data_IF_602381180025
#
_entry.id   IF_602381180025
#
_cell.length_a   1.000
_cell.length_b   1.000
_cell.length_c   1.000
_cell.angle_alpha   90.00
_cell.angle_beta   90.00
_cell.angle_gamma   90.00
#
_symmetry.space_group_name_H-M   'P 1'
#
loop_
_entity.id
_entity.type
_entity.pdbx_description
1 polymer ?
#
# COMPACT_ATOMS: atom_id res chain seq x y z
N UNK A 1 1.99 45.05 32.90
CA UNK A 1 1.29 43.62 33.23
C UNK A 1 0.01 44.25 33.00
N UNK A 2 -0.49 43.31 31.86
CA UNK A 2 -2.00 43.40 31.09
C UNK A 2 -2.82 41.66 32.40
N UNK A 3 -3.35 41.90 32.62
CA UNK A 3 -4.61 41.11 33.39
C UNK A 3 -5.14 40.22 32.18
N UNK A 4 -4.46 39.20 32.51
CA UNK A 4 -5.46 38.01 31.73
C UNK A 4 -6.33 36.95 32.72
N UNK A 5 -7.57 37.37 33.22
CA UNK A 5 -8.92 36.77 33.57
C UNK A 5 -9.89 37.21 32.82
N UNK A 6 -10.31 35.89 32.31
CA UNK A 6 -11.41 35.50 31.26
C UNK A 6 -11.64 34.25 30.99
N UNK A 7 -11.30 33.11 31.71
CA UNK A 7 -12.35 32.48 31.55
C UNK A 7 -13.20 31.82 32.50
N UNK A 8 -14.62 32.55 32.49
CA UNK A 8 -15.38 31.57 33.93
C UNK A 8 -16.03 30.97 33.02
N UNK A 9 -15.88 29.47 33.48
CA UNK A 9 -16.83 28.10 33.32
C UNK A 9 -17.52 27.65 34.90
N UNK A 10 -18.56 27.48 35.47
CA UNK A 10 -19.13 27.31 36.13
C UNK A 10 -18.33 25.75 37.31
N UNK A 11 -18.13 25.09 36.26
CA UNK A 11 -18.26 23.43 36.58
C UNK A 11 -17.48 22.79 37.03
N UNK A 12 -16.80 23.18 38.12
CA UNK A 12 -15.99 22.97 39.06
C UNK A 12 -14.41 22.11 38.50
N UNK A 13 -13.88 22.83 37.30
CA UNK A 13 -12.50 22.35 36.74
C UNK A 13 -11.58 22.18 37.93
N UNK A 14 -10.87 21.46 38.05
CA UNK A 14 -9.69 21.92 39.22
C UNK A 14 -8.28 22.22 38.44
N UNK A 15 -8.21 23.60 38.11
CA UNK A 15 -7.18 24.45 37.12
C UNK A 15 -6.43 24.48 38.12
N UNK A 16 -4.83 24.18 38.30
CA UNK A 16 -3.82 24.41 39.33
C UNK A 16 -2.42 24.75 38.29
N UNK A 17 -1.97 26.32 38.27
CA UNK A 17 -1.05 27.01 37.66
C UNK A 17 0.11 26.37 38.15
N UNK A 18 0.46 25.56 37.47
CA UNK A 18 2.15 24.95 37.91
C UNK A 18 2.81 24.64 36.64
N UNK A 19 4.27 24.16 36.88
CA UNK A 19 5.33 23.86 35.92
C UNK A 19 5.36 22.36 36.26
N UNK A 20 5.15 21.77 34.89
CA UNK A 20 4.71 20.09 34.74
C UNK A 20 6.14 19.50 34.89
N UNK A 21 7.66 20.23 34.31
CA UNK A 21 8.91 19.72 34.72
C UNK A 21 9.48 20.12 36.05
N UNK A 22 8.61 20.59 37.04
CA UNK A 22 8.98 20.93 38.30
C UNK A 22 7.82 20.51 39.69
N UNK A 23 6.65 20.47 39.04
CA UNK A 23 5.24 19.93 40.35
C UNK A 23 5.92 18.51 40.77
N UNK A 24 5.61 18.69 42.15
CA UNK A 24 5.56 17.34 42.95
C UNK A 24 4.12 17.21 42.55
N UNK A 25 2.91 18.03 42.62
CA UNK A 25 1.15 17.69 42.22
C UNK A 25 0.90 17.20 41.35
N UNK A 26 2.00 17.22 40.03
CA UNK A 26 1.59 15.95 39.00
C UNK A 26 2.01 14.57 38.65
N UNK A 27 2.97 14.23 39.55
CA UNK A 27 2.87 12.72 40.24
C UNK A 27 1.37 12.07 40.69
N UNK A 28 1.32 13.01 41.28
CA UNK A 28 -0.02 13.00 42.68
C UNK A 28 -1.44 12.74 42.01
N UNK A 29 -1.69 13.83 40.63
CA UNK A 29 -2.87 13.72 39.98
C UNK A 29 -2.18 12.11 39.21
N UNK A 30 -1.96 12.35 38.53
CA UNK A 30 -1.06 11.34 37.83
C UNK A 30 -1.53 9.39 38.24
N UNK A 31 -1.02 10.45 39.67
CA UNK A 31 -1.15 8.59 40.23
C UNK A 31 -2.88 8.31 40.49
N UNK A 32 -3.75 9.02 40.41
CA UNK A 32 -5.07 8.87 40.39
C UNK A 32 -5.70 8.79 39.44
N UNK A 33 -5.20 9.27 38.26
CA UNK A 33 -5.78 9.41 37.04
C UNK A 33 -6.09 8.27 36.11
N UNK A 34 -7.65 8.21 35.52
CA UNK A 34 -7.74 6.66 34.83
C UNK A 34 -7.60 7.46 33.39
N UNK A 35 -7.67 9.06 33.28
CA UNK A 35 -7.75 9.18 31.68
C UNK A 35 -6.42 10.06 31.95
N UNK A 36 -5.87 10.46 30.89
CA UNK A 36 -4.66 11.31 30.90
C UNK A 36 -4.71 11.68 29.15
N UNK A 37 -5.03 12.81 28.86
CA UNK A 37 -5.27 13.95 27.36
C UNK A 37 -4.17 14.63 27.71
N UNK A 38 -3.75 14.75 26.87
CA UNK A 38 -2.50 15.89 26.62
C UNK A 38 -1.77 16.33 25.18
N UNK A 39 -1.90 17.62 25.04
CA UNK A 39 -1.05 18.22 23.61
C UNK A 39 0.10 18.58 23.94
N UNK A 40 1.33 18.07 24.60
CA UNK A 40 2.29 18.88 24.86
C UNK A 40 2.80 19.82 23.83
N UNK A 41 3.73 21.20 24.58
CA UNK A 41 4.52 22.10 23.75
C UNK A 41 5.34 21.56 22.70
N UNK A 42 5.03 21.60 21.20
CA UNK A 42 5.94 20.73 20.32
C UNK A 42 7.19 21.76 20.14
N UNK A 43 8.16 21.75 21.18
CA UNK A 43 9.60 22.69 21.50
C UNK A 43 10.29 21.81 21.44
N UNK A 44 11.59 21.98 21.47
CA UNK A 44 12.86 21.63 22.37
C UNK A 44 13.26 22.64 23.75
N UNK A 45 14.09 22.02 25.13
CA UNK A 45 14.19 22.89 25.64
C UNK A 45 15.52 23.79 25.22
N UNK A 46 15.10 24.49 25.26
CA UNK A 46 16.30 25.96 25.48
C UNK A 46 17.62 25.80 26.64
N UNK A 47 18.01 26.64 26.10
CA UNK A 47 19.90 26.36 27.07
C UNK A 47 19.52 26.75 28.54
N UNK A 48 18.72 27.47 28.78
CA UNK A 48 18.13 28.27 30.36
C UNK A 48 16.99 26.78 30.77
N UNK A 49 16.06 26.12 29.66
CA UNK A 49 15.83 25.41 30.33
C UNK A 49 16.51 24.55 31.22
N UNK A 50 17.18 23.83 30.35
CA UNK A 50 18.14 22.57 30.33
C UNK A 50 18.88 22.95 31.79
N UNK A 51 19.05 24.12 31.97
CA UNK A 51 20.02 24.81 33.23
C UNK A 51 19.32 24.39 34.24
N UNK A 52 18.00 25.14 34.32
CA UNK A 52 16.75 25.16 35.25
C UNK A 52 16.71 23.42 35.75
N UNK A 53 16.20 22.59 34.48
CA UNK A 53 15.48 21.37 34.59
C UNK A 53 16.41 20.46 34.75
N UNK A 54 17.83 20.61 34.57
CA UNK A 54 19.21 19.63 34.82
C UNK A 54 19.00 18.90 33.75
N UNK A 55 20.17 18.15 33.43
CA UNK A 55 21.19 17.67 32.22
C UNK A 55 19.83 16.07 31.77
N UNK A 56 19.15 15.69 32.73
CA UNK A 56 18.19 14.44 32.33
C UNK A 56 16.93 14.64 31.77
N UNK A 57 16.51 15.89 31.50
CA UNK A 57 15.55 16.39 30.66
C UNK A 57 15.60 15.76 29.12
N UNK A 58 14.41 14.98 28.90
CA UNK A 58 14.39 14.54 27.43
C UNK A 58 15.20 15.94 26.34
N UNK A 59 15.35 15.12 25.20
CA UNK A 59 15.50 16.21 24.28
C UNK A 59 14.47 16.81 23.80
N UNK A 60 13.21 16.84 23.95
CA UNK A 60 11.91 17.56 23.38
C UNK A 60 11.06 17.88 24.71
N UNK A 61 10.27 18.45 24.65
CA UNK A 61 9.11 19.28 25.29
C UNK A 61 7.75 17.89 25.63
N UNK A 62 7.63 17.52 24.03
CA UNK A 62 6.42 16.64 24.00
C UNK A 62 6.97 14.92 24.69
N UNK A 63 8.46 14.54 23.94
CA UNK A 63 8.87 13.22 24.90
C UNK A 63 8.99 12.99 26.34
N UNK A 64 9.43 14.21 27.16
CA UNK A 64 9.68 14.51 28.59
C UNK A 64 8.25 14.31 29.37
N UNK A 65 7.12 15.57 28.61
CA UNK A 65 5.83 15.43 29.44
C UNK A 65 5.61 13.76 29.15
N UNK A 66 5.42 13.25 28.23
CA UNK A 66 4.97 10.78 28.25
C UNK A 66 6.16 10.52 29.11
N UNK A 67 7.41 11.25 28.97
CA UNK A 67 7.59 10.08 30.06
C UNK A 67 7.33 10.46 31.39
N UNK A 68 7.10 11.05 31.91
CA UNK A 68 6.50 11.58 32.87
C UNK A 68 5.42 11.12 33.26
N UNK A 69 4.56 11.23 32.45
CA UNK A 69 3.66 10.83 32.70
C UNK A 69 3.94 9.17 32.83
N UNK A 70 4.07 8.19 31.46
CA UNK A 70 4.48 6.77 31.81
C UNK A 70 5.10 6.30 33.31
N UNK A 71 5.61 7.37 33.63
CA UNK A 71 6.43 7.14 35.07
C UNK A 71 5.42 7.15 36.37
N UNK A 72 4.62 8.18 36.20
CA UNK A 72 3.21 8.34 37.32
C UNK A 72 2.17 7.78 37.22
N UNK A 73 1.91 8.08 36.02
CA UNK A 73 0.13 7.59 35.63
C UNK A 73 0.03 6.45 36.74
N UNK A 74 -1.35 6.32 36.81
CA UNK A 74 -1.52 4.82 37.57
C UNK A 74 -1.54 4.11 36.58
N UNK A 75 -1.30 2.76 36.99
CA UNK A 75 -1.09 1.47 36.17
C UNK A 75 -2.08 1.01 35.07
N UNK A 76 -3.73 0.97 35.72
CA UNK A 76 -5.08 0.77 34.13
C UNK A 76 -5.46 2.60 33.91
N UNK A 77 -4.57 2.91 33.98
CA UNK A 77 -4.90 4.65 33.21
C UNK A 77 -4.60 4.27 31.39
N UNK A 78 -5.78 4.72 31.15
CA UNK A 78 -5.92 5.05 29.69
C UNK A 78 -5.17 6.57 29.32
N UNK A 79 -3.86 6.58 28.15
CA UNK A 79 -3.82 7.57 27.82
C UNK A 79 -3.63 8.23 26.31
N UNK A 80 -4.25 9.35 26.04
CA UNK A 80 -4.53 10.41 24.86
C UNK A 80 -3.77 11.49 24.78
N UNK A 81 -2.55 11.29 23.89
CA UNK A 81 -1.79 12.26 23.63
C UNK A 81 -1.60 12.69 22.28
N UNK A 82 -1.56 14.09 21.97
CA UNK A 82 -0.74 14.94 20.61
C UNK A 82 0.59 14.72 20.60
N UNK A 83 1.41 14.30 19.60
CA UNK A 83 2.95 14.00 19.53
C UNK A 83 3.53 14.16 18.13
N UNK A 84 4.61 14.76 18.34
CA UNK A 84 5.23 14.50 16.51
C UNK A 84 5.24 13.16 16.27
N UNK A 85 5.24 13.26 14.77
CA UNK A 85 5.01 12.29 14.20
C UNK A 85 6.42 11.19 14.44
N UNK A 86 7.52 11.95 14.58
CA UNK A 86 9.03 10.98 15.20
C UNK A 86 9.08 10.16 16.46
N UNK A 87 7.69 10.00 16.97
CA UNK A 87 6.90 9.16 18.46
C UNK A 87 7.45 7.73 17.75
N UNK A 88 6.06 7.99 16.31
CA UNK A 88 6.52 6.68 15.64
C UNK A 88 7.16 5.74 15.10
N UNK A 89 8.92 6.54 14.73
CA UNK A 89 9.90 5.71 14.52
C UNK A 89 11.56 6.31 14.99
N UNK A 90 10.85 7.87 15.16
CA UNK A 90 12.29 8.39 15.66
C UNK A 90 13.04 8.00 16.71
N UNK A 91 14.61 7.87 16.74
CA UNK A 91 15.75 7.40 17.59
C UNK A 91 15.21 8.27 18.83
N UNK A 92 14.95 9.23 18.89
CA UNK A 92 14.81 9.63 20.14
C UNK A 92 13.28 9.57 21.03
N UNK A 93 12.32 8.71 20.75
CA UNK A 93 11.34 7.80 21.56
C UNK A 93 11.96 6.61 21.72
N UNK A 94 13.15 6.06 21.19
CA UNK A 94 13.04 4.22 21.56
C UNK A 94 12.49 3.98 23.01
N UNK A 95 13.30 4.29 23.63
CA UNK A 95 12.50 3.57 25.21
C UNK A 95 11.46 4.00 25.58
N UNK A 96 10.94 4.77 24.85
CA UNK A 96 9.13 5.34 25.10
C UNK A 96 8.61 4.44 24.56
N UNK A 97 8.57 3.77 23.02
CA UNK A 97 8.02 2.86 22.28
C UNK A 97 7.78 1.56 23.17
N UNK A 98 9.45 1.40 23.62
CA UNK A 98 9.26 -0.18 24.84
C UNK A 98 8.40 0.09 25.84
N UNK A 99 8.41 1.48 26.44
CA UNK A 99 7.62 1.31 27.89
C UNK A 99 5.79 1.16 27.23
N UNK A 100 5.42 2.19 26.45
CA UNK A 100 4.49 2.23 25.91
C UNK A 100 3.49 0.35 25.28
N UNK A 101 5.23 -0.12 24.78
CA UNK A 101 4.15 -1.80 24.36
C UNK A 101 4.51 -2.41 25.34
N UNK A 102 4.97 -2.63 26.88
CA UNK A 102 4.89 -3.02 27.92
C UNK A 102 3.59 -2.92 28.75
N UNK A 103 3.82 -1.72 28.56
CA UNK A 103 2.17 -1.04 29.47
C UNK A 103 1.20 -1.40 29.10
N UNK A 104 0.63 -0.90 27.89
CA UNK A 104 -0.14 -1.07 27.18
C UNK A 104 -0.67 -2.81 26.31
N UNK A 105 -1.77 -2.82 25.99
CA UNK A 105 -2.58 -4.06 25.37
C UNK A 105 -2.28 -3.26 23.86
N UNK A 106 -3.37 -2.02 24.05
CA UNK A 106 -3.62 -1.84 22.58
C UNK A 106 -3.14 -0.37 22.66
N UNK A 107 -2.66 0.19 21.20
CA UNK A 107 -2.24 1.55 21.05
C UNK A 107 -3.20 1.65 19.88
N UNK A 108 -3.91 3.25 19.55
CA UNK A 108 -4.39 3.93 18.45
C UNK A 108 -3.14 4.50 17.67
N UNK A 109 -3.27 5.00 16.53
CA UNK A 109 -1.79 6.01 16.17
C UNK A 109 -2.52 6.39 14.73
N UNK A 110 -2.64 7.72 14.94
CA UNK A 110 -3.24 8.43 13.58
C UNK A 110 -2.41 9.69 13.36
N UNK A 111 -2.10 9.00 12.34
CA UNK A 111 -0.94 10.25 11.72
C UNK A 111 -1.55 11.41 10.49
N UNK A 112 -1.45 12.26 11.23
CA UNK A 112 -2.30 13.43 10.31
C UNK A 112 -1.05 13.93 9.56
N UNK A 113 -1.79 15.17 8.37
CA UNK A 113 -1.03 15.72 7.47
C UNK A 113 -0.59 17.15 8.07
N UNK A 114 0.63 17.78 7.37
CA UNK A 114 1.33 19.23 8.04
C UNK A 114 0.00 19.76 8.03
N UNK A 115 0.20 21.17 8.82
CA UNK A 115 -0.77 22.33 9.05
C UNK A 115 -2.07 21.62 9.70
N UNK A 116 -2.08 20.41 10.11
CA UNK A 116 -3.45 20.62 11.04
C UNK A 116 -3.43 21.14 12.35
N UNK A 117 -2.52 21.71 12.97
CA UNK A 117 -2.14 22.67 13.75
C UNK A 117 -2.05 23.75 13.42
N UNK A 118 -2.77 24.78 14.01
CA UNK A 118 -2.93 26.57 13.07
C UNK A 118 -0.76 26.84 13.33
N UNK A 119 -0.37 26.21 14.62
CA UNK A 119 0.73 27.23 15.23
C UNK A 119 2.27 25.73 15.18
N UNK A 120 1.98 24.92 14.22
CA UNK A 120 3.16 23.79 14.09
C UNK A 120 3.25 23.67 12.88
N UNK A 121 4.53 23.70 12.37
CA UNK A 121 4.75 23.15 11.14
C UNK A 121 5.28 21.75 10.57
N UNK A 122 5.25 21.09 12.40
CA UNK A 122 5.63 19.73 12.69
C UNK A 122 4.08 18.52 11.97
N UNK A 123 4.55 17.55 11.91
CA UNK A 123 3.71 16.21 10.85
C UNK A 123 3.43 15.76 12.73
N UNK A 124 2.08 15.21 12.88
CA UNK A 124 1.46 14.95 14.39
C UNK A 124 1.09 13.37 14.45
N UNK A 125 0.99 13.34 15.27
CA UNK A 125 0.13 11.67 15.45
C UNK A 125 -0.65 12.20 16.77
N UNK A 126 -1.76 11.10 16.73
CA UNK A 126 -2.86 11.12 17.93
C UNK A 126 -2.54 10.14 18.42
N UNK A 127 -2.00 9.74 19.16
CA UNK A 127 -1.84 8.64 20.33
C UNK A 127 -3.06 8.07 21.41
N UNK A 128 -3.49 6.85 21.46
CA UNK A 128 -4.65 6.25 22.27
C UNK A 128 -3.41 5.08 22.68
N UNK A 129 -3.64 4.92 23.94
CA UNK A 129 -2.85 3.84 24.86
C UNK A 129 -3.82 3.25 26.00
N UNK A 130 -4.44 2.13 25.60
CA UNK A 130 -5.43 1.48 26.98
C UNK A 130 -5.18 0.79 26.66
N UNK A 131 -5.94 -0.40 28.31
CA UNK A 131 -5.77 -1.65 28.09
C UNK A 131 -4.02 -2.20 29.00
N UNK A 132 -4.49 -2.38 30.28
CA UNK A 132 -3.30 -3.45 30.90
C UNK A 132 -2.25 -4.03 29.49
N UNK A 133 -0.69 -3.89 29.47
CA UNK A 133 -0.01 -4.73 29.26
C UNK A 133 0.03 -6.62 29.11
N UNK A 134 0.31 -6.86 27.91
CA UNK A 134 0.74 -7.91 28.01
C UNK A 134 1.84 -8.51 27.03
N UNK A 135 2.44 -9.21 27.00
CA UNK A 135 4.11 -10.32 25.59
C UNK A 135 3.93 -8.97 24.62
N UNK A 136 2.87 -8.68 24.11
CA UNK A 136 2.89 -7.73 23.06
C UNK A 136 2.04 -6.85 23.02
N UNK A 137 2.30 -6.05 22.36
CA UNK A 137 1.41 -4.81 22.17
C UNK A 137 0.66 -4.83 20.70
N UNK A 138 -0.66 -4.67 20.66
CA UNK A 138 -1.42 -4.66 19.41
C UNK A 138 -1.83 -3.12 19.03
N UNK A 139 -1.10 -2.47 17.68
CA UNK A 139 -1.17 -1.62 17.59
C UNK A 139 -2.07 -1.03 16.19
N UNK A 140 -3.11 -0.35 16.34
CA UNK A 140 -3.74 0.03 15.01
C UNK A 140 -3.71 1.39 14.77
N UNK A 141 -2.66 1.41 13.69
CA UNK A 141 -2.29 3.16 12.47
C UNK A 141 -3.07 3.20 11.69
N UNK A 142 -3.41 4.48 11.66
CA UNK A 142 -3.97 5.04 10.36
C UNK A 142 -3.23 6.17 10.17
N UNK A 143 -3.38 6.13 8.57
CA UNK A 143 -3.25 7.76 8.21
C UNK A 143 -4.32 8.55 7.83
N UNK A 144 -4.09 9.63 7.56
CA UNK A 144 -5.30 10.85 7.11
C UNK A 144 -4.43 11.62 6.20
N UNK A 145 -4.32 11.69 4.90
CA UNK A 145 -3.85 12.44 4.16
C UNK A 145 -4.72 13.99 3.65
N UNK A 146 -4.15 15.10 3.05
CA UNK A 146 -5.04 16.88 2.99
C UNK A 146 -6.18 15.89 2.39
N UNK A 147 -6.64 15.25 1.46
CA UNK A 147 -7.42 15.10 1.10
C UNK A 147 -8.86 14.74 1.50
N UNK A 148 -8.43 13.74 2.09
CA UNK A 148 -9.68 13.60 3.82
C UNK A 148 -9.61 14.11 4.55
N UNK A 149 -8.96 15.11 5.16
CA UNK A 149 -8.65 15.69 6.17
C UNK A 149 -10.11 16.30 6.75
N UNK A 150 -11.28 16.86 5.71
CA UNK A 150 -11.86 17.28 5.64
C UNK A 150 -13.45 16.33 6.41
N UNK A 151 -13.20 14.63 5.80
CA UNK A 151 -14.06 13.47 5.93
C UNK A 151 -13.78 12.97 7.66
N UNK A 152 -12.59 13.11 7.56
CA UNK A 152 -12.03 12.65 8.90
C UNK A 152 -12.29 13.50 9.95
N UNK A 153 -12.61 14.69 10.11
CA UNK A 153 -13.51 15.88 11.04
C UNK A 153 -14.60 15.30 10.99
N UNK A 154 -15.43 15.26 10.18
CA UNK A 154 -17.14 15.26 10.39
C UNK A 154 -17.85 13.66 10.65
N UNK A 155 -16.72 12.78 10.14
CA UNK A 155 -16.68 11.11 10.09
C UNK A 155 -15.77 10.20 10.91
N UNK A 156 -14.54 10.53 10.90
CA UNK A 156 -13.26 9.80 11.28
C UNK A 156 -13.03 8.88 10.14
N UNK A 157 -13.47 9.13 8.38
CA UNK A 157 -12.51 8.91 7.74
C UNK A 157 -11.30 8.96 7.72
N UNK A 158 -10.29 8.00 7.45
CA UNK A 158 -9.29 7.57 7.51
C UNK A 158 -8.81 7.53 5.98
N UNK A 159 -7.32 7.97 5.48
CA UNK A 159 -7.07 7.53 4.32
C UNK A 159 -5.85 6.07 3.81
N UNK A 160 -6.04 5.53 5.31
CA UNK A 160 -5.26 3.76 5.08
C UNK A 160 -5.54 3.73 6.93
N UNK A 161 -5.78 2.51 6.90
CA UNK A 161 -5.89 1.53 8.36
C UNK A 161 -4.92 0.58 8.27
N UNK A 162 -4.43 -0.06 9.22
CA UNK A 162 -3.56 -1.51 9.22
C UNK A 162 -3.31 -1.56 10.55
N UNK A 163 -3.29 -2.89 10.96
CA UNK A 163 -2.68 -3.14 12.55
C UNK A 163 -1.42 -4.36 12.64
N UNK A 164 -1.36 -4.05 13.45
CA UNK A 164 -0.04 -5.09 13.54
C UNK A 164 0.23 -5.74 15.37
N UNK A 165 1.20 -6.77 15.36
CA UNK A 165 1.63 -6.62 17.12
C UNK A 165 3.31 -6.65 16.99
N UNK A 166 3.23 -6.18 17.91
CA UNK A 166 5.17 -5.35 18.40
C UNK A 166 5.36 -6.10 19.56
N UNK A 167 6.60 -6.85 19.82
CA UNK A 167 7.19 -6.90 21.35
C UNK A 167 7.70 -5.57 21.57
N UNK A 168 8.43 -5.15 22.90
CA UNK A 168 9.05 -4.12 22.96
C UNK A 168 10.24 -3.71 22.57
N UNK A 169 11.14 -4.58 22.53
CA UNK A 169 11.71 -4.49 21.73
C UNK A 169 11.64 -4.29 20.41
N UNK A 170 11.03 -5.13 19.73
CA UNK A 170 10.19 -4.19 17.91
C UNK A 170 9.94 -2.71 17.85
N UNK A 171 9.38 -2.63 19.38
CA UNK A 171 8.66 -1.24 18.97
C UNK A 171 10.06 -0.43 19.38
N UNK A 172 11.10 -0.64 20.02
CA UNK A 172 12.46 0.09 20.41
C UNK A 172 13.04 0.09 19.08
N UNK A 173 13.06 -0.89 18.36
CA UNK A 173 14.05 -1.01 17.33
C UNK A 173 13.64 -0.25 16.25
N UNK A 174 12.46 -0.86 15.83
CA UNK A 174 11.93 -0.51 14.38
C UNK A 174 10.83 0.54 14.39
N UNK A 175 10.27 0.90 15.72
CA UNK A 175 9.12 1.81 16.10
C UNK A 175 7.89 0.74 15.60
N UNK A 176 6.70 1.57 15.65
CA UNK A 176 5.58 1.38 15.57
C UNK A 176 4.72 1.19 14.48
N UNK A 177 5.89 1.20 13.01
CA UNK A 177 5.32 1.38 11.89
C UNK A 177 4.81 -0.11 11.59
N UNK A 178 3.32 0.15 10.77
CA UNK A 178 2.96 -0.98 10.45
C UNK A 178 3.19 -0.53 8.65
N UNK A 179 3.39 -1.82 8.37
CA UNK A 179 3.51 -1.93 6.79
C UNK A 179 2.09 -1.78 6.25
N UNK A 180 1.95 -1.34 5.30
CA UNK A 180 0.87 -1.17 4.23
C UNK A 180 0.27 -2.65 4.05
N UNK A 181 -0.91 -2.87 3.76
CA UNK A 181 -1.50 -4.08 3.93
C UNK A 181 -0.96 -5.41 4.28
N UNK A 182 -0.09 -5.25 5.53
CA UNK A 182 0.08 -6.25 6.40
C UNK A 182 -0.30 -7.82 6.43
N UNK A 183 -1.40 -7.52 7.01
CA UNK A 183 -2.26 -8.65 6.82
C UNK A 183 -2.22 -9.42 5.78
N UNK A 184 -2.26 -8.52 4.24
CA UNK A 184 -2.33 -9.49 3.57
C UNK A 184 -1.02 -10.27 3.18
N UNK A 185 0.01 -9.65 3.27
CA UNK A 185 1.29 -10.31 3.57
C UNK A 185 1.38 -11.12 3.98
N UNK A 186 1.40 -11.09 5.22
CA UNK A 186 1.35 -12.45 6.43
C UNK A 186 1.07 -13.69 5.67
N UNK A 187 -0.47 -13.34 5.52
CA UNK A 187 -1.20 -14.38 4.79
C UNK A 187 -0.49 -15.19 3.58
N UNK A 188 0.20 -14.41 2.80
CA UNK A 188 0.75 -14.98 1.39
C UNK A 188 2.18 -15.54 1.59
N UNK A 189 2.24 -14.88 3.38
CA UNK A 189 4.13 -15.18 3.18
C UNK A 189 4.55 -17.03 3.11
N UNK A 190 3.87 -18.03 3.28
CA UNK A 190 3.94 -18.58 2.87
C UNK A 190 3.94 -19.36 1.79
N UNK A 191 3.55 -18.67 0.72
CA UNK A 191 3.31 -19.58 -0.68
C UNK A 191 5.01 -19.09 -1.66
N UNK A 192 5.25 -19.99 -3.01
CA UNK A 192 6.59 -19.53 -3.74
C UNK A 192 6.41 -17.92 -3.88
N UNK A 193 8.16 -17.55 -4.23
CA UNK A 193 8.66 -16.56 -4.44
C UNK A 193 8.53 -16.29 -6.00
N UNK A 194 8.59 -15.54 -6.52
CA UNK A 194 8.53 -14.94 -8.29
C UNK A 194 9.60 -15.59 -8.73
N UNK A 195 10.84 -15.12 -8.09
CA UNK A 195 11.91 -15.69 -8.46
C UNK A 195 12.03 -17.38 -8.46
N UNK A 196 11.17 -17.93 -8.52
CA UNK A 196 11.23 -19.98 -8.06
C UNK A 196 10.74 -19.70 -9.47
N UNK A 197 9.68 -19.09 -10.45
CA UNK A 197 8.77 -19.21 -11.35
C UNK A 197 9.54 -18.43 -12.87
N UNK A 198 10.64 -17.57 -12.57
CA UNK A 198 10.91 -16.97 -13.39
C UNK A 198 12.41 -16.01 -13.41
N UNK A 199 13.29 -16.50 -14.55
CA UNK A 199 14.43 -16.29 -14.62
C UNK A 199 14.37 -14.64 -14.75
N UNK A 200 14.78 -14.10 -13.87
CA UNK A 200 14.56 -12.28 -14.09
C UNK A 200 15.76 -11.61 -13.85
N UNK A 201 16.07 -10.76 -15.18
CA UNK A 201 17.69 -10.31 -15.67
C UNK A 201 17.40 -8.50 -15.76
N UNK A 202 18.03 -7.70 -15.37
CA UNK A 202 18.11 -6.34 -15.96
C UNK A 202 18.60 -6.90 -17.29
N UNK A 203 18.10 -5.46 -18.42
CA UNK A 203 18.63 -5.44 -19.12
C UNK A 203 19.94 -4.72 -19.59
N UNK A 204 20.10 -4.64 -20.98
CA UNK A 204 21.11 -4.14 -21.38
C UNK A 204 21.89 -2.75 -20.84
N UNK A 205 23.60 -2.85 -21.17
CA UNK A 205 24.23 -1.77 -20.45
C UNK A 205 25.48 -1.57 -21.59
N UNK A 206 25.68 0.21 -21.49
CA UNK A 206 26.89 0.47 -22.38
C UNK A 206 27.58 1.20 -21.42
N UNK A 207 28.98 1.29 -22.05
CA UNK A 207 30.12 2.07 -21.09
C UNK A 207 30.46 3.24 -20.78
N UNK A 208 30.40 3.87 -20.25
CA UNK A 208 30.35 5.58 -19.62
C UNK A 208 31.02 6.07 -20.32
N UNK A 209 30.92 7.28 -21.08
CA UNK A 209 30.03 7.93 -20.51
C UNK A 209 28.99 7.83 -21.57
N UNK A 210 27.49 6.98 -20.97
CA UNK A 210 26.19 7.13 -22.06
C UNK A 210 25.64 8.02 -22.66
N UNK A 211 25.16 9.12 -22.05
CA UNK A 211 25.13 10.62 -22.31
C UNK A 211 25.25 11.13 -23.29
N UNK A 212 26.51 11.33 -22.98
CA UNK A 212 27.23 12.10 -23.99
C UNK A 212 27.83 11.62 -25.40
N UNK A 213 27.55 9.97 -25.76
CA UNK A 213 27.52 9.26 -26.90
C UNK A 213 26.09 8.80 -27.52
N UNK A 214 24.82 9.09 -27.02
CA UNK A 214 23.51 8.09 -26.92
C UNK A 214 23.68 7.74 -28.42
N UNK A 215 23.58 8.34 -29.56
CA UNK A 215 23.88 8.11 -30.69
C UNK A 215 24.78 7.03 -31.20
N UNK A 216 25.82 6.99 -30.52
CA UNK A 216 26.52 5.62 -30.81
C UNK A 216 26.33 4.34 -30.64
N UNK A 217 25.06 4.29 -29.53
CA UNK A 217 24.49 3.19 -28.98
C UNK A 217 22.88 3.22 -29.57
N UNK A 218 23.00 3.92 -29.96
CA UNK A 218 21.07 4.03 -29.91
C UNK A 218 20.80 4.53 -31.65
N UNK A 219 19.86 3.92 -32.05
CA UNK A 219 19.13 4.80 -33.39
C UNK A 219 17.53 4.38 -33.51
N UNK A 220 17.16 5.36 -33.98
CA UNK A 220 15.38 5.42 -34.18
C UNK A 220 15.26 4.73 -35.72
N UNK A 221 16.22 4.61 -36.72
CA UNK A 221 16.22 4.16 -37.73
C UNK A 221 16.97 2.67 -38.00
N UNK A 222 16.88 1.91 -38.70
CA UNK A 222 17.59 0.57 -39.08
C UNK A 222 18.65 0.85 -39.25
N UNK A 223 19.87 -0.29 -38.66
CA UNK A 223 21.40 0.15 -38.48
C UNK A 223 21.59 -1.45 -39.15
N UNK A 224 22.43 -1.79 -40.12
CA UNK A 224 23.28 -3.10 -40.77
C UNK A 224 24.20 -3.14 -38.79
N UNK A 225 23.78 -4.54 -38.59
CA UNK A 225 24.32 -5.41 -37.40
C UNK A 225 23.74 -5.10 -35.95
N UNK A 226 22.70 -4.01 -36.17
CA UNK A 226 22.35 -3.44 -34.21
C UNK A 226 21.01 -4.59 -34.35
N UNK A 227 20.64 -4.27 -33.04
CA UNK A 227 19.37 -5.28 -32.75
C UNK A 227 18.38 -4.47 -32.30
N UNK A 228 17.02 -4.99 -32.63
CA UNK A 228 15.78 -4.33 -32.50
C UNK A 228 15.86 -4.45 -31.01
N UNK A 229 14.97 -3.09 -30.14
CA UNK A 229 14.95 -3.04 -28.94
C UNK A 229 14.06 -2.60 -28.09
N UNK A 230 14.46 -1.85 -26.71
CA UNK A 230 13.50 -0.92 -26.56
C UNK A 230 14.44 -0.38 -25.45
N UNK A 231 14.61 1.31 -25.89
CA UNK A 231 15.11 2.06 -24.63
C UNK A 231 14.98 2.74 -23.91
N UNK A 232 14.08 3.49 -23.34
CA UNK A 232 13.39 3.64 -22.69
C UNK A 232 11.71 3.50 -22.22
N UNK A 233 11.37 3.33 -20.86
CA UNK A 233 10.08 2.77 -20.17
C UNK A 233 9.52 4.31 -20.83
N UNK A 234 8.59 4.73 -22.23
CA UNK A 234 7.99 5.65 -22.58
C UNK A 234 6.52 6.35 -21.89
N UNK A 235 6.05 7.17 -21.92
CA UNK A 235 4.32 7.89 -21.75
C UNK A 235 4.18 6.82 -22.78
N UNK A 236 3.49 5.66 -22.23
CA UNK A 236 2.63 4.79 -23.20
C UNK A 236 3.47 3.20 -23.26
N UNK A 237 4.16 2.93 -22.15
CA UNK A 237 4.59 1.56 -21.80
C UNK A 237 3.40 1.01 -21.14
N UNK A 238 2.12 0.29 -21.76
CA UNK A 238 1.14 -0.05 -20.89
C UNK A 238 1.01 -1.89 -20.48
N UNK A 239 -0.11 -2.08 -19.78
CA UNK A 239 0.06 -3.54 -19.32
C UNK A 239 -0.21 -4.57 -21.05
N UNK A 240 0.37 -4.97 -21.11
CA UNK A 240 0.13 -5.71 -22.54
C UNK A 240 0.45 -5.06 -23.92
N UNK A 241 1.08 -4.17 -23.65
CA UNK A 241 1.49 -3.62 -24.57
C UNK A 241 3.32 -2.97 -24.94
N UNK A 242 3.89 -3.14 -26.10
CA UNK A 242 5.23 -2.81 -26.17
C UNK A 242 5.41 -1.88 -26.22
N UNK A 243 6.44 -1.35 -26.07
CA UNK A 243 6.50 0.45 -26.58
C UNK A 243 7.16 0.20 -27.94
N UNK A 244 7.59 1.29 -28.64
CA UNK A 244 7.73 1.66 -30.01
C UNK A 244 9.63 0.98 -30.21
N UNK A 245 9.80 0.05 -30.42
CA UNK A 245 10.98 -0.41 -30.85
C UNK A 245 12.12 0.55 -31.34
N UNK A 246 13.55 0.37 -31.03
CA UNK A 246 14.37 1.25 -31.41
C UNK A 246 15.49 0.43 -31.52
N UNK A 247 16.98 0.84 -31.98
CA UNK A 247 17.93 -0.22 -32.79
C UNK A 247 18.90 0.08 -31.89
N UNK A 248 19.32 -1.05 -31.29
CA UNK A 248 20.49 -1.00 -30.01
C UNK A 248 22.00 -1.43 -30.66
N UNK A 249 23.10 -0.71 -30.77
CA UNK A 249 24.46 -1.19 -30.71
C UNK A 249 25.02 -2.33 -29.92
N UNK A 250 25.02 -4.06 -30.44
CA UNK A 250 25.38 -4.46 -29.99
C UNK A 250 27.05 -5.11 -29.88
N UNK A 251 28.22 -3.33 -30.37
CA UNK A 251 29.14 -3.67 -30.38
C UNK A 251 29.75 -4.34 -28.74
N UNK A 252 30.92 -5.39 -29.03
CA UNK A 252 31.71 -5.72 -27.48
C UNK A 252 32.16 -4.77 -26.91
N UNK A 253 32.87 -3.90 -28.00
CA UNK A 253 34.00 -2.76 -27.48
C UNK A 253 33.02 -2.01 -26.52
N UNK A 254 31.39 -1.88 -26.33
CA UNK A 254 31.06 -0.66 -26.20
C UNK A 254 29.90 -1.73 -24.73
N UNK A 255 30.26 -3.04 -24.51
CA UNK A 255 29.01 -3.13 -23.43
C UNK A 255 30.06 -3.35 -21.96
N UNK A 256 29.33 -2.96 -21.41
CA UNK A 256 29.47 -2.93 -19.88
C UNK A 256 29.35 -3.89 -19.14
N UNK A 257 28.41 -4.74 -19.40
CA UNK A 257 27.92 -6.41 -18.55
C UNK A 257 27.80 -7.39 -19.54
N UNK A 258 27.39 -8.66 -18.89
CA UNK A 258 27.10 -9.60 -19.70
C UNK A 258 25.37 -10.02 -20.00
N UNK A 259 24.91 -9.28 -19.76
CA UNK A 259 23.42 -8.75 -20.32
C UNK A 259 23.14 -9.17 -21.60
N UNK A 260 23.76 -8.57 -22.41
CA UNK A 260 24.08 -8.61 -24.14
C UNK A 260 23.99 -10.42 -24.22
N UNK A 261 24.29 -11.23 -23.46
CA UNK A 261 24.41 -12.77 -23.68
C UNK A 261 23.65 -13.72 -23.09
N UNK A 262 22.21 -13.11 -22.63
CA UNK A 262 20.69 -13.98 -22.22
C UNK A 262 20.63 -13.96 -23.16
N UNK A 263 19.59 -14.89 -23.10
CA UNK A 263 18.91 -15.53 -24.29
C UNK A 263 17.60 -14.73 -24.84
N UNK A 264 17.70 -13.71 -25.50
CA UNK A 264 17.06 -12.54 -25.91
C UNK A 264 15.98 -13.04 -27.14
N UNK A 265 16.79 -14.24 -27.99
CA UNK A 265 15.57 -14.56 -29.15
C UNK A 265 14.48 -15.66 -28.11
N UNK A 266 14.47 -15.97 -26.98
CA UNK A 266 13.48 -16.73 -26.34
C UNK A 266 12.55 -16.07 -25.80
N UNK A 267 11.23 -16.55 -26.19
CA UNK A 267 9.91 -15.57 -25.51
C UNK A 267 9.99 -15.27 -23.88
N UNK A 268 9.76 -14.11 -23.75
CA UNK A 268 9.74 -14.06 -22.61
C UNK A 268 8.89 -12.64 -21.74
N UNK A 269 8.59 -12.48 -20.88
CA UNK A 269 8.08 -10.89 -20.07
C UNK A 269 8.89 -9.86 -20.00
N UNK A 270 8.66 -8.75 -20.65
CA UNK A 270 9.02 -7.50 -20.16
C UNK A 270 8.55 -6.48 -19.53
N UNK A 271 9.27 -6.17 -18.03
CA UNK A 271 8.40 -5.10 -17.10
C UNK A 271 9.61 -3.74 -17.05
N UNK A 272 8.45 -3.03 -16.62
CA UNK A 272 9.04 -2.04 -16.09
C UNK A 272 10.61 -1.92 -14.86
N UNK A 273 11.62 -1.53 -14.66
CA UNK A 273 12.39 -1.24 -13.81
C UNK A 273 12.51 0.12 -13.70
N UNK A 274 12.36 1.16 -14.35
CA UNK A 274 12.12 2.61 -14.38
C UNK A 274 10.99 3.00 -13.44
N UNK A 275 10.59 3.66 -12.58
CA UNK A 275 9.53 3.69 -11.99
C UNK A 275 8.83 4.53 -13.24
N UNK A 276 7.15 3.78 -12.84
CA UNK A 276 6.58 4.55 -13.75
C UNK A 276 4.90 5.60 -12.80
N UNK A 277 5.05 6.80 -13.21
CA UNK A 277 4.19 7.63 -12.43
C UNK A 277 4.52 7.53 -11.15
N UNK A 278 3.54 8.11 -10.64
CA UNK A 278 2.66 8.75 -9.08
C UNK A 278 1.67 7.75 -9.10
N UNK A 279 1.66 6.88 -8.17
CA UNK A 279 0.05 6.20 -7.94
C UNK A 279 0.75 4.50 -7.24
N UNK A 280 -0.50 3.90 -6.99
CA UNK A 280 -0.38 2.38 -6.58
C UNK A 280 -0.10 1.30 -8.12
N UNK A 281 -0.27 1.69 -8.82
CA UNK A 281 -0.15 0.82 -10.02
C UNK A 281 1.50 1.41 -10.60
N UNK A 282 2.53 0.10 -10.32
CA UNK A 282 3.72 1.04 -10.31
C UNK A 282 4.60 -0.52 -11.66
N UNK A 283 3.83 -1.17 -11.99
CA UNK A 283 4.45 -2.38 -13.08
C UNK A 283 3.07 -2.43 -13.87
N UNK A 284 4.20 -2.54 -15.46
CA UNK A 284 3.38 -2.79 -16.24
C UNK A 284 4.27 -4.06 -17.24
N UNK A 285 3.93 -4.79 -17.21
CA UNK A 285 4.67 -5.92 -18.07
C UNK A 285 3.80 -6.53 -19.51
N UNK A 286 4.58 -6.79 -20.27
CA UNK A 286 3.93 -7.22 -21.59
C UNK A 286 4.74 -8.59 -22.07
N UNK A 287 3.95 -9.32 -23.13
CA UNK A 287 4.64 -10.71 -23.24
C UNK A 287 5.58 -10.49 -24.84
N UNK A 288 7.08 -10.86 -24.78
CA UNK A 288 7.84 -10.86 -26.09
C UNK A 288 7.66 -11.75 -26.82
N UNK A 289 7.34 -12.05 -27.83
CA UNK A 289 7.91 -13.31 -29.16
C UNK A 289 8.69 -12.73 -30.20
N UNK A 290 8.88 -11.66 -29.84
CA UNK A 290 9.78 -10.48 -30.74
C UNK A 290 11.50 -10.22 -31.11
N UNK A 291 11.74 -11.32 -29.17
CA UNK A 291 13.00 -11.05 -29.68
C UNK A 291 13.87 -9.87 -29.29
N UNK A 292 13.02 -8.72 -28.72
CA UNK A 292 13.33 -7.52 -28.20
C UNK A 292 14.60 -7.61 -27.52
N UNK A 293 15.50 -6.87 -27.30
CA UNK A 293 16.49 -6.66 -26.57
C UNK A 293 15.91 -5.37 -25.55
N UNK A 294 15.97 -5.72 -24.21
CA UNK A 294 15.85 -4.63 -24.22
C UNK A 294 16.68 -3.86 -22.60
N UNK A 295 16.67 -2.70 -22.36
CA UNK A 295 18.29 -2.25 -21.79
C UNK A 295 17.56 -1.84 -20.19
N UNK A 296 18.55 -1.82 -19.55
CA UNK A 296 18.37 -1.66 -18.18
C UNK A 296 17.36 -0.70 -17.55
N UNK A 297 16.44 -0.07 -18.06
CA UNK A 297 15.08 0.54 -17.88
C UNK A 297 14.30 -0.75 -17.62
N UNK A 298 14.45 -1.89 -18.07
CA UNK A 298 13.17 -2.78 -17.63
C UNK A 298 13.99 -4.17 -17.29
N UNK A 299 13.29 -5.51 -16.37
CA UNK A 299 13.18 -6.69 -16.27
C UNK A 299 12.86 -7.16 -17.08
N UNK A 300 13.63 -8.19 -17.29
CA UNK A 300 12.93 -9.10 -18.54
C UNK A 300 13.23 -10.97 -17.78
N UNK A 301 12.29 -11.36 -18.04
CA UNK A 301 11.48 -12.12 -17.22
C UNK A 301 11.26 -13.51 -18.21
N UNK A 302 12.05 -14.43 -18.25
CA UNK A 302 12.06 -15.83 -18.51
C UNK A 302 11.36 -16.99 -17.34
N UNK A 303 10.20 -17.24 -17.99
CA UNK A 303 8.85 -18.09 -17.32
C UNK A 303 9.94 -19.84 -17.56
N UNK A 304 10.05 -20.18 -15.97
CA UNK A 304 10.18 -21.48 -15.70
C UNK A 304 9.04 -22.39 -14.79
N UNK A 305 9.94 -23.40 -14.58
CA UNK A 305 8.49 -24.29 -13.61
C UNK A 305 6.86 -24.36 -14.43
N UNK A 306 6.83 -24.79 -15.55
CA UNK A 306 5.67 -24.80 -16.27
C UNK A 306 4.73 -23.51 -16.34
N UNK A 307 5.45 -22.24 -16.01
CA UNK A 307 4.65 -21.40 -16.49
C UNK A 307 4.31 -20.66 -17.83
N UNK A 308 4.24 -19.98 -18.58
CA UNK A 308 4.12 -19.46 -19.88
C UNK A 308 4.23 -18.03 -19.71
N UNK A 309 4.45 -17.89 -20.79
CA UNK A 309 4.76 -16.11 -21.32
C UNK A 309 3.61 -15.27 -20.91
N UNK A 310 2.69 -15.48 -21.70
CA UNK A 310 1.39 -14.89 -21.51
C UNK A 310 0.38 -15.17 -19.81
N UNK A 311 0.24 -16.17 -19.38
CA UNK A 311 1.07 -16.33 -18.13
C UNK A 311 0.88 -15.27 -16.60
N UNK A 312 2.43 -15.56 -17.01
CA UNK A 312 3.72 -14.26 -16.22
C UNK A 312 2.98 -13.36 -16.26
N UNK A 313 2.42 -12.90 -17.43
CA UNK A 313 2.51 -11.50 -18.14
C UNK A 313 1.08 -11.22 -17.13
N UNK A 314 0.11 -11.62 -17.22
CA UNK A 314 -1.01 -11.90 -16.21
C UNK A 314 -1.01 -11.55 -14.80
N UNK A 315 0.14 -12.38 -14.05
CA UNK A 315 0.48 -12.53 -13.15
C UNK A 315 1.45 -11.11 -12.62
N UNK A 316 2.25 -10.62 -13.34
CA UNK A 316 2.70 -9.36 -12.82
C UNK A 316 1.99 -7.88 -13.31
N UNK A 317 1.09 -7.83 -13.97
CA UNK A 317 0.06 -7.05 -14.05
C UNK A 317 -1.27 -7.34 -13.36
N UNK A 318 -1.08 -8.22 -12.43
CA UNK A 318 -2.05 -8.65 -11.50
C UNK A 318 -1.89 -7.35 -10.18
N UNK A 319 -2.98 -7.35 -9.40
CA UNK A 319 -3.57 -6.12 -8.23
C UNK A 319 -2.62 -6.65 -7.39
N UNK A 320 -1.74 -8.23 -7.22
CA UNK A 320 -1.17 -8.29 -5.82
C UNK A 320 0.34 -7.93 -5.98
N UNK A 321 0.54 -7.81 -7.39
CA UNK A 321 2.32 -7.81 -7.56
C UNK A 321 2.46 -6.76 -7.53
N UNK A 322 1.44 -5.49 -7.92
CA UNK A 322 1.48 -4.01 -7.85
C UNK A 322 1.11 -3.61 -6.12
N UNK A 323 0.08 -3.96 -5.91
CA UNK A 323 0.34 -3.44 -4.28
C UNK A 323 1.81 -4.15 -3.92
N UNK A 324 2.54 -5.32 -3.71
CA UNK A 324 3.62 -5.39 -3.60
C UNK A 324 4.50 -4.47 -3.51
N UNK A 325 4.84 -4.55 -4.70
CA UNK A 325 6.08 -3.31 -5.38
C UNK A 325 5.36 -1.87 -4.54
N UNK A 326 4.32 -1.84 -4.96
CA UNK A 326 3.98 -0.01 -4.04
C UNK A 326 3.96 -0.01 -2.87
N UNK A 327 3.85 -1.33 -1.99
CA UNK A 327 4.25 -0.71 -0.05
C UNK A 327 5.58 -1.01 0.05
N UNK A 328 6.61 -1.33 -0.96
CA UNK A 328 7.84 -1.85 -0.39
C UNK A 328 8.95 -0.98 -1.03
N UNK A 329 8.50 -0.35 -2.35
CA UNK A 329 9.39 0.36 -3.11
C UNK A 329 8.74 2.20 -2.47
N UNK A 330 9.67 2.97 -2.29
CA UNK A 330 8.80 3.98 -2.45
C UNK A 330 9.61 5.34 -3.91
N UNK A 331 10.13 6.59 -3.86
CA UNK A 331 10.03 6.92 -4.73
C UNK A 331 10.94 6.46 -6.20
N UNK A 332 11.30 5.18 -5.62
CA UNK A 332 12.56 4.49 -7.03
C UNK A 332 12.22 3.76 -7.54
N UNK A 333 13.15 3.43 -8.77
CA UNK A 333 13.20 2.40 -9.20
C UNK A 333 12.63 0.70 -9.07
N UNK A 334 11.89 -0.34 -9.90
CA UNK A 334 11.72 -1.48 -9.26
C UNK A 334 13.00 -2.34 -9.00
N UNK A 335 13.15 -2.54 -7.78
CA UNK A 335 14.08 -3.36 -7.23
C UNK A 335 14.17 -5.29 -7.89
N UNK A 336 15.33 -5.74 -8.83
CA UNK A 336 14.96 -7.20 -9.04
C UNK A 336 14.81 -7.92 -7.98
N UNK A 337 15.17 -7.47 -6.77
CA UNK A 337 15.46 -8.62 -5.06
C UNK A 337 13.69 -8.41 -4.46
N UNK A 338 13.37 -7.18 -5.35
CA UNK A 338 11.71 -7.31 -4.69
C UNK A 338 10.44 -7.82 -5.53
N UNK A 339 11.04 -7.63 -6.69
CA UNK A 339 10.47 -8.67 -8.26
C UNK A 339 10.16 -10.43 -7.74
N UNK A 340 11.71 -10.64 -7.01
CA UNK A 340 12.11 -12.25 -6.99
C UNK A 340 11.62 -12.60 -5.37
N UNK A 341 10.89 -11.58 -4.79
CA UNK A 341 10.20 -11.97 -3.59
C UNK A 341 8.89 -11.79 -3.80
N UNK A 342 8.08 -11.37 -4.89
CA UNK A 342 6.68 -11.30 -4.81
C UNK A 342 6.29 -12.62 -4.88
N UNK A 343 5.25 -12.88 -3.92
CA UNK A 343 4.05 -14.22 -3.67
C UNK A 343 3.69 -14.99 -4.89
N UNK A 344 3.58 -15.72 -5.42
CA UNK A 344 3.12 -16.49 -6.41
C UNK A 344 2.24 -17.15 -6.12
N UNK A 345 0.83 -17.16 -7.16
CA UNK A 345 -0.48 -17.81 -6.61
C UNK A 345 -0.17 -19.04 -6.76
N UNK A 346 -1.26 -20.25 -6.50
CA UNK A 346 -1.22 -21.73 -6.82
C UNK A 346 -2.27 -21.48 -7.80
N UNK A 347 -1.90 -21.57 -9.01
CA UNK A 347 -2.93 -21.80 -10.29
C UNK A 347 -2.57 -23.68 -10.53
N UNK A 348 -3.65 -24.05 -11.04
CA UNK A 348 -3.52 -25.25 -11.59
C UNK A 348 -3.38 -24.93 -12.89
N UNK A 349 -2.80 -25.91 -13.89
CA UNK A 349 -2.67 -26.13 -15.25
C UNK A 349 -3.70 -25.94 -16.15
N UNK A 350 -4.91 -25.86 -15.85
CA UNK A 350 -6.00 -25.45 -16.41
C UNK A 350 -6.53 -24.00 -16.49
N UNK A 351 -5.85 -23.30 -14.90
CA UNK A 351 -5.75 -21.92 -14.99
C UNK A 351 -4.89 -21.43 -15.69
N UNK A 352 -3.90 -21.68 -16.10
CA UNK A 352 -2.97 -21.54 -16.61
C UNK A 352 -2.94 -20.83 -17.80
N UNK A 353 -3.38 -22.46 -18.98
CA UNK A 353 -4.11 -22.09 -20.23
C UNK A 353 -5.13 -21.15 -20.87
N UNK A 354 -6.07 -21.19 -19.00
CA UNK A 354 -7.39 -19.83 -19.61
C UNK A 354 -6.80 -18.67 -19.47
N UNK A 355 -5.51 -18.07 -18.56
CA UNK A 355 -5.01 -17.31 -18.78
C UNK A 355 -4.31 -16.93 -19.77
N UNK A 356 -3.72 -17.83 -19.94
CA UNK A 356 -3.25 -17.55 -21.91
C UNK A 356 -4.01 -17.26 -22.86
N UNK A 357 -5.41 -18.00 -23.22
CA UNK A 357 -6.47 -17.30 -23.84
C UNK A 357 -6.91 -16.21 -23.09
N UNK A 358 -6.84 -15.86 -21.98
CA UNK A 358 -7.88 -14.57 -21.95
C UNK A 358 -6.82 -13.31 -22.40
N UNK A 359 -5.10 -13.44 -22.37
CA UNK A 359 -4.17 -12.51 -22.86
C UNK A 359 -4.65 -12.32 -24.30
N UNK A 360 -4.58 -13.52 -24.93
CA UNK A 360 -4.83 -13.21 -26.40
C UNK A 360 -5.88 -12.52 -26.72
N UNK A 361 -7.29 -12.40 -25.56
CA UNK A 361 -8.30 -12.10 -25.83
C UNK A 361 -8.21 -10.45 -25.33
N UNK A 362 -8.09 -10.60 -24.67
CA UNK A 362 -7.44 -9.05 -23.89
C UNK A 362 -6.59 -8.45 -25.58
N UNK A 363 -5.42 -8.74 -26.03
CA UNK A 363 -4.26 -8.36 -27.03
C UNK A 363 -5.28 -8.30 -28.16
N UNK A 364 -5.93 -9.11 -28.81
CA UNK A 364 -6.87 -8.81 -29.76
C UNK A 364 -8.16 -7.88 -29.75
N UNK A 365 -8.74 -7.77 -28.49
CA UNK A 365 -9.55 -6.48 -28.33
C UNK A 365 -8.88 -5.37 -28.58
N UNK A 366 -7.82 -4.98 -28.14
CA UNK A 366 -6.91 -3.91 -28.07
C UNK A 366 -6.44 -3.52 -29.24
N UNK A 367 -6.20 -4.57 -30.40
CA UNK A 367 -6.02 -4.56 -31.79
C UNK A 367 -7.38 -4.10 -32.50
N UNK A 368 -8.33 -4.03 -32.45
CA UNK A 368 -9.13 -3.79 -33.11
C UNK A 368 -9.02 -2.60 -33.36
N UNK A 369 -8.91 -2.73 -35.56
CA UNK A 369 -9.01 -1.64 -35.92
C UNK A 369 -10.52 -0.86 -35.57
N UNK A 370 -10.07 0.64 -35.72
CA UNK A 370 -11.86 1.83 -35.24
C UNK A 370 -12.49 1.51 -36.40
N UNK A 371 -12.76 0.73 -37.14
CA UNK A 371 -13.53 0.57 -38.20
C UNK A 371 -14.32 -0.96 -37.76
N UNK A 372 -13.69 -1.73 -37.12
CA UNK A 372 -14.32 -3.04 -36.76
C UNK A 372 -14.85 -2.67 -35.46
N UNK A 373 -14.56 -2.01 -34.40
CA UNK A 373 -15.18 -1.69 -33.12
C UNK A 373 -16.89 -1.42 -33.54
N UNK A 374 -17.81 -1.97 -34.53
CA UNK A 374 -18.90 -2.83 -34.51
C UNK A 374 -19.53 -3.15 -32.94
N UNK A 375 -20.86 -2.89 -32.38
CA UNK A 375 -21.28 -3.69 -31.48
C UNK A 375 -21.75 -5.09 -31.76
N UNK A 376 -20.57 -5.75 -31.98
CA UNK A 376 -20.92 -7.36 -32.39
C UNK A 376 -21.31 -7.84 -30.89
N UNK A 377 -22.40 -9.07 -31.16
CA UNK A 377 -23.39 -9.40 -30.79
C UNK A 377 -22.48 -9.81 -28.81
N UNK A 378 -22.83 -9.24 -28.42
CA UNK A 378 -22.87 -9.37 -26.78
C UNK A 378 -22.51 -7.83 -25.94
N UNK A 379 -23.04 -6.72 -26.62
CA UNK A 379 -23.70 -5.47 -26.10
C UNK A 379 -22.65 -5.05 -25.09
N UNK A 380 -21.46 -4.16 -25.79
CA UNK A 380 -20.74 -3.15 -24.95
C UNK A 380 -19.82 -2.70 -26.15
N UNK A 381 -18.71 -1.76 -25.60
CA UNK A 381 -17.75 -1.36 -26.16
C UNK A 381 -16.37 -1.46 -26.00
N UNK A 382 -15.32 -1.50 -26.73
CA UNK A 382 -14.12 -2.27 -26.83
C UNK A 382 -13.53 -2.12 -25.27
N UNK A 383 -13.70 -0.90 -24.41
CA UNK A 383 -12.91 -1.06 -23.53
C UNK A 383 -13.71 -1.76 -22.33
N UNK A 384 -15.07 -1.52 -22.81
CA UNK A 384 -15.97 -2.63 -21.59
C UNK A 384 -15.57 -4.31 -21.15
N UNK A 385 -15.63 -4.89 -22.97
CA UNK A 385 -14.85 -5.73 -23.34
C UNK A 385 -13.57 -6.31 -22.66
N UNK A 386 -12.43 -5.44 -22.68
CA UNK A 386 -11.32 -5.86 -22.33
C UNK A 386 -11.06 -5.17 -21.02
N UNK A 387 -12.12 -4.31 -20.24
CA UNK A 387 -12.24 -4.16 -18.90
C UNK A 387 -12.83 -5.67 -18.19
N UNK A 388 -13.59 -6.53 -18.52
CA UNK A 388 -14.17 -7.86 -18.32
C UNK A 388 -12.87 -8.26 -18.54
N UNK A 389 -12.55 -8.80 -19.27
CA UNK A 389 -11.42 -9.84 -19.63
C UNK A 389 -10.08 -9.50 -18.66
N UNK A 390 -9.87 -8.20 -18.47
CA UNK A 390 -8.73 -8.49 -17.22
C UNK A 390 -9.22 -8.36 -15.64
N UNK A 391 -10.88 -7.98 -15.45
CA UNK A 391 -11.29 -8.42 -14.25
C UNK A 391 -11.64 -9.94 -14.06
N UNK A 392 -11.44 -10.86 -15.32
CA UNK A 392 -11.44 -12.24 -15.10
C UNK A 392 -10.04 -12.62 -14.82
N UNK A 393 -8.75 -12.35 -15.69
CA UNK A 393 -7.65 -12.27 -15.04
C UNK A 393 -7.35 -12.41 -13.97
N UNK A 394 -7.68 -11.11 -13.30
CA UNK A 394 -7.50 -10.92 -11.70
C UNK A 394 -8.53 -11.47 -10.92
N UNK A 395 -9.73 -12.03 -11.37
CA UNK A 395 -10.56 -13.23 -10.52
C UNK A 395 -9.91 -14.57 -10.59
N UNK A 396 -9.34 -15.01 -11.44
CA UNK A 396 -8.50 -16.44 -11.76
C UNK A 396 -6.95 -15.90 -10.47
N UNK A 397 -6.81 -15.26 -10.93
CA UNK A 397 -5.28 -15.15 -10.06
C UNK A 397 -5.74 -14.73 -8.43
N UNK A 398 -6.20 -13.93 -7.78
CA UNK A 398 -6.95 -14.02 -6.90
C UNK A 398 -7.18 -14.80 -6.10
N UNK A 399 -8.00 -15.74 -6.81
CA UNK A 399 -8.33 -16.98 -6.38
C UNK A 399 -7.17 -18.10 -5.85
N UNK A 400 -6.64 -18.32 -7.10
CA UNK A 400 -5.13 -18.84 -6.76
C UNK A 400 -3.79 -18.53 -5.32
N UNK A 401 -4.68 -16.85 -4.84
CA UNK A 401 -3.83 -16.78 -3.84
C UNK A 401 -4.35 -16.86 -2.37
N UNK A 402 -6.03 -17.87 -2.66
CA UNK A 402 -6.89 -17.81 -1.41
C UNK A 402 -6.95 -17.26 -0.24
N UNK A 403 -7.17 -15.33 -0.55
CA UNK A 403 -7.50 -14.49 0.33
C UNK A 403 -9.00 -14.45 0.77
N UNK A 404 -8.81 -14.45 2.07
CA UNK A 404 -10.35 -14.31 2.85
C UNK A 404 -10.91 -12.74 2.29
N UNK A 405 -11.98 -13.10 2.10
CA UNK A 405 -12.72 -11.83 0.88
C UNK A 405 -12.63 -10.57 1.95
N UNK A 406 -12.44 -10.54 2.95
CA UNK A 406 -12.22 -9.01 3.55
C UNK A 406 -10.81 -8.64 3.11
N UNK A 407 -9.19 -9.38 3.00
CA UNK A 407 -8.27 -9.02 2.99
C UNK A 407 -8.67 -9.46 1.12
N UNK A 408 -9.20 -9.73 0.60
CA UNK A 408 -9.41 -9.46 -0.98
C UNK A 408 -9.83 -8.54 -0.99
N UNK A 409 -11.06 -8.24 -0.77
CA UNK A 409 -11.45 -6.53 -0.71
C UNK A 409 -10.43 -5.45 -0.39
N UNK A 410 -9.79 -5.58 0.76
CA UNK A 410 -8.59 -4.74 1.49
C UNK A 410 -7.94 -4.50 0.33
N UNK A 411 -7.34 -5.39 -0.36
CA UNK A 411 -6.25 -4.99 -1.34
C UNK A 411 -7.05 -4.44 -2.49
N UNK A 412 -8.28 -4.36 -3.06
CA UNK A 412 -8.73 -4.23 -4.54
C UNK A 412 -8.73 -2.59 -4.14
N UNK A 413 -9.32 -2.17 -3.02
CA UNK A 413 -9.65 -1.00 -2.16
C UNK A 413 -8.70 -0.09 -2.03
N UNK A 414 -7.20 -0.87 -1.97
CA UNK A 414 -5.97 -0.36 -1.93
C UNK A 414 -5.75 0.61 -3.29
N UNK A 415 -6.16 0.24 -4.18
CA UNK A 415 -6.37 0.61 -5.84
C UNK A 415 -7.61 1.68 -6.31
N UNK A 416 -8.54 2.32 -4.88
CA UNK A 416 -9.85 3.01 -5.37
C UNK A 416 -8.90 4.30 -5.70
N UNK A 417 -9.69 5.05 -6.91
CA UNK A 417 -8.91 5.91 -7.64
C UNK A 417 -7.63 6.24 -8.21
N UNK A 418 -7.18 4.79 -8.30
CA UNK A 418 -5.80 4.95 -9.05
C UNK A 418 -5.94 4.05 -10.43
N UNK A 419 -5.05 4.95 -11.23
CA UNK A 419 -5.19 4.37 -12.95
C UNK A 419 -4.22 3.34 -12.95
N UNK A 420 -5.19 2.56 -13.61
CA UNK A 420 -4.61 0.81 -13.91
C UNK A 420 -3.86 1.44 -15.56
N UNK A 421 -1.99 0.48 -15.22
CA UNK A 421 -1.69 1.03 -16.51
C UNK A 421 -2.11 0.61 -17.92
N UNK A 422 -3.29 1.42 -18.18
CA UNK A 422 -3.69 0.52 -19.63
C UNK A 422 -4.74 2.11 -20.36
N UNK A 423 -4.86 1.59 -21.34
CA UNK A 423 -5.51 2.81 -22.49
C UNK A 423 -6.75 3.43 -22.17
N UNK A 424 -7.78 2.83 -21.19
CA UNK A 424 -8.96 2.79 -20.98
C UNK A 424 -9.13 3.35 -19.46
N UNK A 425 -10.44 3.78 -19.25
CA UNK A 425 -10.75 3.74 -17.84
C UNK A 425 -11.14 3.21 -17.23
N UNK A 426 -10.22 1.87 -16.40
CA UNK A 426 -10.57 0.41 -16.24
C UNK A 426 -11.15 1.31 -14.46
N UNK A 427 -11.39 2.22 -13.77
CA UNK A 427 -11.63 2.38 -12.47
C UNK A 427 -11.86 1.26 -11.34
N UNK A 428 -12.68 1.50 -10.49
CA UNK A 428 -12.72 0.87 -8.99
C UNK A 428 -13.14 -0.61 -9.54
N UNK A 429 -12.35 -1.68 -8.76
CA UNK A 429 -13.22 -3.20 -8.45
C UNK A 429 -14.60 -3.35 -8.24
N UNK A 430 -14.99 -2.34 -7.28
CA UNK A 430 -16.48 -2.16 -6.31
C UNK A 430 -16.65 -0.98 -6.46
N UNK A 431 -18.03 -0.41 -6.42
CA UNK A 431 -18.69 0.70 -6.10
C UNK A 431 -18.20 1.24 -4.68
N UNK A 432 -18.02 2.67 -4.79
CA UNK A 432 -17.60 3.37 -3.15
C UNK A 432 -18.78 2.39 -2.30
N UNK A 433 -20.02 2.76 -2.45
CA UNK A 433 -21.28 2.14 -1.41
C UNK A 433 -21.43 0.81 -0.97
N UNK A 434 -20.77 -0.57 -2.24
CA UNK A 434 -20.76 -1.38 -2.27
C UNK A 434 -20.18 -1.80 -0.29
N UNK A 435 -21.00 -2.77 -0.06
CA UNK A 435 -20.30 -2.68 1.60
C UNK A 435 -20.66 -4.54 1.65
N UNK A 436 -20.57 -5.27 0.92
CA UNK A 436 -20.69 -6.75 1.30
C UNK A 436 -18.98 -7.00 0.78
N UNK A 437 -18.41 -7.99 1.95
CA UNK A 437 -17.07 -8.48 1.36
C UNK A 437 -17.41 -9.66 0.82
N UNK A 438 -17.12 -10.17 -0.44
CA UNK A 438 -17.68 -11.19 -1.21
C UNK A 438 -15.85 -11.20 -2.35
N UNK A 439 -15.60 -11.97 -2.75
CA UNK A 439 -14.68 -12.53 -3.65
C UNK A 439 -15.16 -11.79 -5.05
N UNK A 440 -13.69 -11.48 -5.95
CA UNK A 440 -14.31 -10.60 -7.15
C UNK A 440 -15.12 -11.55 -8.06
N UNK A 441 -14.34 -12.73 -8.46
CA UNK A 441 -14.83 -14.07 -8.64
C UNK A 441 -16.26 -14.03 -8.95
N UNK A 442 -17.11 -13.96 -7.53
CA UNK A 442 -18.51 -13.62 -7.14
C UNK A 442 -19.41 -12.72 -7.81
N UNK A 443 -18.29 -11.41 -7.21
CA UNK A 443 -19.17 -10.07 -7.88
C UNK A 443 -19.19 -10.08 -9.32
N UNK A 444 -18.16 -10.38 -10.28
CA UNK A 444 -18.29 -10.14 -11.60
C UNK A 444 -19.19 -11.29 -12.23
N UNK A 445 -19.56 -12.52 -11.53
CA UNK A 445 -20.26 -13.82 -11.96
C UNK A 445 -21.97 -12.85 -11.85
N UNK A 446 -22.25 -14.27 -13.47
CA UNK A 446 -23.66 -13.24 -14.36
C UNK A 446 -24.69 -14.05 -13.24
N UNK A 447 -24.73 -15.22 -12.07
CA UNK A 447 -25.27 -15.19 -11.16
C UNK A 447 -25.63 -14.04 -10.49
N UNK A 448 -24.54 -13.52 -9.60
CA UNK A 448 -24.92 -11.97 -9.09
C UNK A 448 -24.94 -11.04 -10.28
N UNK A 449 -24.41 -11.01 -10.93
CA UNK A 449 -24.73 -9.49 -11.84
C UNK A 449 -26.26 -9.60 -12.07
N UNK A 450 -27.34 -10.51 -12.76
CA UNK A 450 -28.43 -10.88 -12.47
C UNK A 450 -29.33 -11.04 -11.25
N UNK A 451 -29.11 -11.20 -10.72
CA UNK A 451 -29.41 -11.24 -8.95
C UNK A 451 -29.93 -10.07 -8.49
N UNK A 452 -31.25 -9.73 -8.80
CA UNK A 452 -32.13 -8.73 -7.81
C UNK A 452 -33.09 -8.76 -6.96
N UNK A 453 -32.99 -8.19 -6.20
CA UNK A 453 -33.94 -8.26 -5.20
C UNK A 453 -35.21 -9.60 -5.28
N UNK A 454 -36.18 -9.22 -5.97
CA UNK A 454 -37.06 -9.91 -6.45
C UNK A 454 -36.78 -11.53 -6.64
N UNK A 455 -35.50 -11.60 -7.18
CA UNK A 455 -35.21 -13.25 -7.39
C UNK A 455 -34.38 -13.90 -6.13
N UNK A 456 -33.64 -12.58 -5.24
CA UNK A 456 -33.60 -13.55 -3.79
C UNK A 456 -34.15 -13.55 -2.82
N UNK A 457 -35.68 -12.58 -2.37
CA UNK A 457 -36.46 -13.05 -1.63
C UNK A 457 -37.25 -14.04 -1.82
N UNK A 458 -38.14 -14.98 -2.77
CA UNK A 458 -38.70 -15.97 -2.98
C UNK A 458 -37.75 -17.29 -2.16
N UNK A 459 -36.19 -16.36 -2.28
CA UNK A 459 -35.52 -18.22 -1.63
C UNK A 459 -34.98 -18.38 -0.13
N UNK A 460 -35.41 -16.49 0.38
CA UNK A 460 -34.92 -16.32 1.64
C UNK A 460 -35.60 -17.45 2.98
N UNK A 461 -35.27 -18.02 3.55
CA UNK A 461 -36.00 -18.53 4.32
C UNK A 461 -37.36 -17.77 5.14
N UNK A 462 -38.73 -17.88 5.04
CA UNK A 462 -39.40 -17.20 5.52
C UNK A 462 -39.33 -17.73 7.22
N UNK A 463 -39.04 -16.70 7.81
CA UNK A 463 -38.95 -16.93 9.31
C UNK A 463 -40.56 -16.79 9.83
N UNK A 464 -41.19 -18.04 10.49
CA UNK A 464 -42.42 -18.15 10.39
C UNK A 464 -42.93 -18.37 11.86
N UNK A 465 -41.86 -18.06 12.46
CA UNK A 465 -41.98 -17.83 14.15
C UNK A 465 -42.23 -16.62 14.42
N UNK A 466 -43.75 -16.55 15.02
CA UNK A 466 -44.39 -15.69 15.82
C UNK A 466 -43.28 -14.69 17.10
N UNK A 467 -43.04 -15.53 17.76
CA UNK A 467 -41.91 -15.26 18.92
C UNK A 467 -40.69 -14.39 18.05
N UNK A 468 -40.04 -15.14 17.91
CA UNK A 468 -38.98 -14.35 16.83
C UNK A 468 -38.97 -12.62 16.02
N UNK A 469 -40.32 -12.94 15.72
CA UNK A 469 -40.44 -11.58 15.10
C UNK A 469 -40.99 -10.33 15.98
N UNK A 470 -41.69 -10.72 16.94
CA UNK A 470 -42.06 -10.22 17.96
C UNK A 470 -40.51 -9.49 18.78
N UNK A 471 -39.56 -10.20 19.05
CA UNK A 471 -38.54 -10.51 19.46
C UNK A 471 -37.49 -9.46 18.70
N UNK A 472 -37.57 -8.99 17.58
CA UNK A 472 -37.40 -8.07 16.44
C UNK A 472 -37.26 -6.97 16.52
N UNK A 473 -39.34 -6.62 16.63
CA UNK A 473 -39.95 -5.61 17.09
C UNK A 473 -39.69 -4.93 17.75
N UNK A 474 -38.99 -5.30 18.68
CA UNK A 474 -38.90 -4.74 20.56
C UNK A 474 -37.88 -4.28 20.37
N UNK A 475 -36.55 -4.04 19.26
CA UNK A 475 -34.85 -3.72 19.13
C UNK A 475 -35.19 -2.81 18.31
N UNK A 476 -36.17 -2.49 17.18
CA UNK A 476 -36.17 -1.56 16.27
C UNK A 476 -36.85 0.11 17.43
#
# INVERSE_FOLDING_TARGET
MPDTRGFPNPNGWELEPADVFTSRKLPQALGTARIVLCNPPFEEFSRAERQQYGPEVGVSKPLEVLRRTLRHAHPEASLGFVLPRTMVDGTSYRDVRGELARRFRQLEIVALPDKVFRHADVESVLLLATGAGTDRVTVHFREVKKPQLAAFYDCGTVTREDAGTFSATEAEENGFQVPVLREVWEHLEHLPKLGSVADIHRGVEWQSPFKANEKKYISTTERRGWWKGLRNVEEGFESYTSPQPVWLNPDPAHRLYDAWSLPWSRPKVIANAARKARGAWRLAAAPDSSKLVCTQRYHCLWPTNGWGVKALAALLNSPVVSAFIASREGKRDVRKKTLKACPVPRLTPSDLVTLEGLVDAYMAAMDESPENRLPLFGGGSWEERARRILLEMDAIILRGYGLPPWLERRLLDFFRGEARPVSFAFGDYFPANFAPNIPLRVFISQSFQTSTAERIVPHLPQMRDPALTAALEEVS
#
